data_IF_315235911534
#
_entry.id   IF_315235911534
#
_cell.length_a   1.000
_cell.length_b   1.000
_cell.length_c   1.000
_cell.angle_alpha   90.00
_cell.angle_beta   90.00
_cell.angle_gamma   90.00
#
_symmetry.space_group_name_H-M   'P 1'
#
loop_
_entity.id
_entity.type
_entity.pdbx_description
1 polymer ?
#
# COMPACT_ATOMS: atom_id res chain seq x y z
N UNK A 1 8.95 -11.94 8.99
CA UNK A 1 7.81 -10.71 9.07
C UNK A 1 7.79 -9.92 8.23
N UNK A 2 6.47 -9.92 7.84
CA UNK A 2 5.64 -8.39 7.03
C UNK A 2 5.71 -7.31 7.34
N UNK A 3 6.84 -6.41 7.51
CA UNK A 3 6.42 -5.02 8.12
C UNK A 3 5.72 -4.15 6.86
N UNK A 4 4.67 -4.59 6.83
CA UNK A 4 3.66 -3.43 6.08
C UNK A 4 4.07 -2.07 6.79
N UNK A 5 4.59 -1.17 6.07
CA UNK A 5 5.23 0.11 6.57
C UNK A 5 4.46 1.34 5.80
N UNK A 6 4.07 2.03 6.34
CA UNK A 6 2.98 3.26 5.70
C UNK A 6 3.92 4.44 6.22
N UNK A 7 4.37 5.11 5.36
CA UNK A 7 5.27 6.23 5.28
C UNK A 7 4.38 7.83 5.09
N UNK A 8 4.59 9.17 5.66
CA UNK A 8 3.29 10.40 5.23
C UNK A 8 4.91 10.85 4.95
N UNK A 9 5.59 11.82 3.54
CA UNK A 9 6.15 12.19 3.54
C UNK A 9 6.00 13.40 2.22
N UNK A 10 5.63 14.74 2.32
CA UNK A 10 5.22 16.34 1.51
C UNK A 10 4.21 15.62 0.58
N UNK A 11 3.17 15.26 1.24
CA UNK A 11 1.59 14.22 0.25
C UNK A 11 1.84 13.35 -0.74
N UNK A 12 3.08 12.36 0.04
CA UNK A 12 2.80 11.17 -0.36
C UNK A 12 2.85 10.14 0.52
N UNK A 13 1.72 9.45 0.18
CA UNK A 13 1.65 7.90 1.22
C UNK A 13 2.37 7.03 0.39
N UNK A 14 3.40 6.06 1.27
CA UNK A 14 4.75 5.28 0.61
C UNK A 14 4.06 4.31 1.61
N UNK A 15 3.90 3.09 0.72
CA UNK A 15 3.61 1.55 1.28
C UNK A 15 5.09 0.86 0.74
N UNK A 16 5.71 -0.10 1.59
CA UNK A 16 7.14 -0.74 1.31
C UNK A 16 6.52 -1.99 1.63
N UNK A 17 7.73 -2.99 1.34
CA UNK A 17 7.22 -4.39 1.33
C UNK A 17 6.11 -5.20 1.30
N UNK A 18 5.48 -5.06 0.52
CA UNK A 18 4.39 -5.27 0.05
C UNK A 18 4.59 -6.85 -0.18
N UNK A 19 4.41 -7.62 0.41
CA UNK A 19 4.58 -9.38 -0.21
C UNK A 19 3.03 -10.24 0.07
N UNK A 20 3.33 -10.99 -0.96
CA UNK A 20 2.03 -11.90 -0.64
C UNK A 20 3.03 -13.40 -0.85
N UNK A 21 2.88 -14.17 0.10
CA UNK A 21 3.02 -15.66 0.33
C UNK A 21 3.28 -16.14 -0.69
N UNK A 22 4.27 -17.02 -1.06
CA UNK A 22 4.27 -18.02 -2.43
C UNK A 22 3.01 -18.81 -2.52
N UNK A 23 2.63 -19.16 -1.54
CA UNK A 23 1.67 -20.30 -1.50
C UNK A 23 0.12 -19.59 -2.00
N UNK A 24 0.24 -18.07 -2.33
CA UNK A 24 -0.90 -17.57 -2.11
C UNK A 24 -0.76 -16.28 -3.22
N UNK A 25 0.17 -16.28 -3.86
CA UNK A 25 0.34 -15.62 -5.75
C UNK A 25 -0.68 -15.81 -6.40
N UNK A 26 -0.77 -14.91 -7.07
CA UNK A 26 -1.52 -14.94 -8.50
C UNK A 26 -3.41 -14.98 -8.21
N UNK A 27 -3.77 -14.24 -6.89
CA UNK A 27 -5.35 -14.65 -6.37
C UNK A 27 -5.51 -13.42 -5.95
N UNK A 28 -4.62 -12.42 -7.02
CA UNK A 28 -4.86 -11.33 -6.80
C UNK A 28 -4.42 -10.47 -5.37
N UNK A 29 -4.06 -11.28 -4.45
CA UNK A 29 -4.10 -10.43 -3.09
C UNK A 29 -3.34 -8.98 -2.64
N UNK A 30 -2.62 -8.91 -3.55
CA UNK A 30 -1.52 -8.18 -3.16
C UNK A 30 -2.56 -6.72 -4.13
N UNK A 31 -3.21 -6.88 -5.47
CA UNK A 31 -3.77 -5.98 -5.54
C UNK A 31 -5.09 -5.52 -5.19
N UNK A 32 -5.75 -6.37 -4.55
CA UNK A 32 -6.88 -5.85 -3.84
C UNK A 32 -6.37 -5.22 -2.38
N UNK A 33 -5.33 -5.70 -1.99
CA UNK A 33 -4.72 -4.43 -0.31
C UNK A 33 -4.38 -3.38 -0.56
N UNK A 34 -3.50 -3.42 -1.91
CA UNK A 34 -2.96 -1.94 -2.32
C UNK A 34 -4.48 -0.96 -2.46
N UNK A 35 -5.03 -1.45 -3.38
CA UNK A 35 -6.23 -0.92 -3.67
C UNK A 35 -6.73 -0.34 -2.33
N UNK A 36 -7.18 -0.93 -1.54
CA UNK A 36 -7.94 -0.76 -0.15
C UNK A 36 -7.27 0.52 0.58
N UNK A 37 -5.88 -0.15 0.30
CA UNK A 37 -4.62 0.94 1.36
C UNK A 37 -4.65 2.39 0.22
N UNK A 38 -4.70 2.49 -0.80
CA UNK A 38 -5.01 3.70 -1.90
C UNK A 38 -5.72 4.06 -1.29
N UNK A 39 -7.57 3.84 -1.43
CA UNK A 39 -8.72 4.26 -0.98
C UNK A 39 -8.41 4.86 0.61
N UNK A 40 -7.84 4.19 1.77
CA UNK A 40 -7.49 4.30 2.70
C UNK A 40 -6.92 5.85 2.61
N UNK A 41 -5.70 5.72 2.27
CA UNK A 41 -4.81 7.20 1.93
C UNK A 41 -5.01 8.54 1.26
N UNK A 42 -5.86 8.29 0.57
CA UNK A 42 -6.92 9.50 -0.13
C UNK A 42 -8.13 10.01 0.53
N UNK A 43 -8.69 9.48 2.00
CA UNK A 43 -9.35 9.85 3.07
C UNK A 43 -8.73 11.01 3.61
N UNK A 44 -6.99 11.18 3.76
CA UNK A 44 -6.87 12.11 4.04
C UNK A 44 -6.33 13.48 2.70
N UNK A 45 -6.86 14.39 3.15
CA UNK A 45 -7.07 15.96 1.66
C UNK A 45 -5.55 15.78 2.03
N UNK A 46 -4.89 16.09 2.55
CA UNK A 46 -2.99 16.25 2.16
C UNK A 46 -2.40 15.60 1.01
N UNK A 47 -3.13 13.90 1.24
CA UNK A 47 -2.15 13.19 0.39
C UNK A 47 -2.62 13.34 -1.18
N UNK A 48 -1.86 13.55 -1.95
CA UNK A 48 -2.11 14.13 -3.31
C UNK A 48 -1.92 12.64 -4.20
N UNK A 49 -0.99 12.15 -3.69
CA UNK A 49 -0.15 10.81 -4.94
C UNK A 49 0.07 9.12 -3.49
N UNK A 50 -0.34 8.23 -4.09
CA UNK A 50 0.34 7.16 -3.39
C UNK A 50 1.47 6.85 -4.41
N UNK A 51 2.98 6.27 -4.15
CA UNK A 51 3.69 5.39 -4.60
C UNK A 51 3.47 4.17 -3.60
N UNK A 52 4.00 2.99 -4.81
CA UNK A 52 4.56 1.70 -3.88
C UNK A 52 5.89 1.26 -4.55
N UNK A 53 6.81 1.02 -3.79
CA UNK A 53 8.06 0.56 -3.91
C UNK A 53 8.63 -0.45 -3.76
#
# INVERSE_FOLDING_TARGET
>A
MSNLGIGRLDGLSRYQDVVTLATHRRRGIAGALVRAAGEWAFEDPSVTRLVIV
#
